data_IF_276578905497
#
_entry.id   IF_276578905497
#
_cell.length_a   1.000
_cell.length_b   1.000
_cell.length_c   1.000
_cell.angle_alpha   90.00
_cell.angle_beta   90.00
_cell.angle_gamma   90.00
#
_symmetry.space_group_name_H-M   'P 1'
#
loop_
_entity.id
_entity.type
_entity.pdbx_description
1 polymer ?
#
# COMPACT_ATOMS: atom_id res chain seq x y z
N UNK A 1 9.09 34.81 4.12
CA UNK A 1 10.79 34.63 3.21
C UNK A 1 10.80 34.19 1.65
N UNK A 2 11.81 33.61 1.37
CA UNK A 2 11.69 32.85 -0.37
C UNK A 2 12.13 31.46 -0.33
N UNK A 3 11.08 30.52 -1.39
CA UNK A 3 11.88 29.25 -1.75
C UNK A 3 13.24 28.91 -2.03
N UNK A 4 13.58 28.32 -1.57
CA UNK A 4 15.48 27.63 -1.68
C UNK A 4 15.20 26.92 -2.96
N UNK A 5 14.30 26.39 -3.27
CA UNK A 5 14.01 24.99 -4.98
C UNK A 5 13.78 25.93 -5.65
N UNK A 6 12.41 27.10 -5.75
CA UNK A 6 11.68 28.33 -6.98
C UNK A 6 12.43 29.73 -7.10
N UNK A 7 12.95 29.94 -6.22
CA UNK A 7 12.78 31.30 -5.82
C UNK A 7 11.38 32.41 -5.30
N UNK A 8 10.06 31.51 -5.88
CA UNK A 8 9.02 32.02 -5.06
C UNK A 8 8.73 32.90 -3.75
N UNK A 9 8.01 33.87 -4.22
CA UNK A 9 8.38 34.87 -2.59
C UNK A 9 6.94 33.65 -1.24
N UNK A 10 7.41 33.12 -0.20
CA UNK A 10 6.66 32.39 0.84
C UNK A 10 6.19 33.13 2.01
N UNK A 11 5.03 33.34 2.21
CA UNK A 11 4.06 33.54 3.86
C UNK A 11 4.85 33.32 4.63
N UNK A 12 5.27 33.62 5.58
CA UNK A 12 5.85 33.14 7.13
C UNK A 12 4.57 32.30 7.42
N UNK A 13 5.45 30.82 8.00
CA UNK A 13 4.35 29.99 8.69
C UNK A 13 3.95 28.77 7.97
N UNK A 14 3.81 28.75 6.36
CA UNK A 14 3.60 27.57 5.65
C UNK A 14 4.92 26.96 6.01
N UNK A 15 4.26 25.71 5.75
CA UNK A 15 5.22 24.13 5.91
C UNK A 15 5.85 24.00 4.15
N UNK A 16 5.04 24.06 3.22
CA UNK A 16 5.56 23.79 2.05
C UNK A 16 5.24 25.11 0.88
N UNK A 17 5.84 25.27 -0.01
CA UNK A 17 6.44 26.38 -1.19
C UNK A 17 4.83 25.92 -1.89
N UNK A 18 3.86 26.92 -1.83
CA UNK A 18 2.47 26.97 -2.50
C UNK A 18 2.82 26.78 -3.86
N UNK A 19 3.93 27.53 -4.47
CA UNK A 19 4.32 27.63 -5.89
C UNK A 19 5.18 26.28 -6.71
N UNK A 20 5.94 25.25 -5.81
CA UNK A 20 6.46 24.52 -6.04
C UNK A 20 6.42 22.78 -5.20
N UNK A 21 5.36 22.88 -4.20
CA UNK A 21 5.58 21.66 -3.58
C UNK A 21 6.39 21.31 -2.43
N UNK A 22 7.63 22.16 -2.44
CA UNK A 22 8.63 21.80 -1.60
C UNK A 22 8.61 22.07 -0.13
N UNK A 23 9.06 21.35 0.66
CA UNK A 23 8.86 21.85 2.11
C UNK A 23 9.75 22.78 2.33
N UNK A 24 9.69 23.52 3.84
CA UNK A 24 10.18 24.71 4.34
C UNK A 24 10.62 24.63 5.65
N UNK A 25 12.35 24.15 5.66
CA UNK A 25 12.40 24.40 6.89
C UNK A 25 12.34 25.03 7.88
N UNK A 26 11.67 25.13 8.89
CA UNK A 26 11.72 25.77 9.69
C UNK A 26 13.10 25.91 11.09
N UNK A 27 13.92 26.68 10.26
CA UNK A 27 15.79 26.81 11.21
C UNK A 27 15.13 27.71 12.51
N UNK A 28 14.44 27.37 13.26
CA UNK A 28 14.79 28.16 14.42
C UNK A 28 15.63 28.22 15.45
N UNK A 29 15.96 29.62 15.58
CA UNK A 29 17.83 30.19 15.43
C UNK A 29 17.75 30.23 17.45
N UNK A 30 18.09 29.34 17.63
CA UNK A 30 18.99 29.43 19.49
C UNK A 30 20.71 28.90 19.48
N UNK A 31 21.49 30.12 18.65
CA UNK A 31 22.74 30.00 19.75
C UNK A 31 22.56 30.32 21.19
N UNK A 32 24.03 30.26 21.56
CA UNK A 32 24.85 29.43 21.54
C UNK A 32 25.82 28.97 22.55
N UNK A 33 26.72 28.45 22.37
CA UNK A 33 28.02 27.74 23.28
C UNK A 33 27.62 26.91 24.42
N UNK A 34 28.84 25.48 24.09
CA UNK A 34 29.91 25.60 23.23
C UNK A 34 30.74 24.27 23.31
N UNK A 35 31.64 23.44 22.03
CA UNK A 35 32.48 22.90 22.35
C UNK A 35 32.10 21.61 22.04
N UNK A 36 32.33 20.68 21.41
CA UNK A 36 34.49 19.78 21.20
C UNK A 36 34.89 19.27 21.89
N UNK A 37 35.28 18.05 21.28
CA UNK A 37 35.48 17.23 20.03
C UNK A 37 35.99 16.01 20.37
N UNK A 38 36.57 14.91 19.53
CA UNK A 38 36.67 14.84 17.65
C UNK A 38 36.30 13.28 17.61
N UNK A 39 36.36 13.02 15.77
CA UNK A 39 36.55 11.87 15.44
C UNK A 39 34.91 10.87 15.39
N UNK A 40 34.96 9.65 14.36
CA UNK A 40 35.72 9.32 13.27
C UNK A 40 35.08 8.03 12.88
N UNK A 41 34.85 7.89 11.72
CA UNK A 41 35.34 8.02 10.05
C UNK A 41 34.83 6.96 9.04
N UNK A 42 35.43 7.41 8.18
CA UNK A 42 34.88 7.04 6.86
C UNK A 42 34.95 5.77 6.73
N UNK A 43 34.58 4.28 5.51
CA UNK A 43 34.65 4.73 4.68
C UNK A 43 33.48 4.42 3.25
N UNK A 44 33.21 4.84 2.05
CA UNK A 44 33.50 3.96 0.63
C UNK A 44 32.14 4.02 -0.08
N UNK A 45 31.94 4.18 -1.30
CA UNK A 45 31.02 3.18 -3.06
C UNK A 45 29.62 3.98 -3.10
N UNK A 46 29.10 4.32 -3.89
CA UNK A 46 30.36 4.09 -5.49
C UNK A 46 29.06 5.24 -6.13
N UNK A 47 29.91 5.62 -7.51
CA UNK A 47 29.41 6.03 -8.43
C UNK A 47 27.82 5.96 -8.75
N UNK A 48 27.22 7.15 -9.90
CA UNK A 48 27.90 8.47 -10.38
C UNK A 48 27.55 8.39 -11.85
N UNK A 49 25.95 9.33 -11.61
CA UNK A 49 25.86 9.85 -13.35
C UNK A 49 25.38 9.28 -14.63
N UNK A 50 24.25 10.12 -15.16
CA UNK A 50 24.53 10.80 -16.43
C UNK A 50 24.44 12.06 -16.55
N UNK A 51 25.42 13.07 -17.23
CA UNK A 51 24.86 14.48 -17.81
C UNK A 51 24.15 14.52 -18.71
N UNK A 52 24.35 16.05 -18.93
CA UNK A 52 23.87 16.77 -19.89
C UNK A 52 22.69 16.94 -21.23
N UNK A 53 21.36 17.23 -21.21
CA UNK A 53 21.27 18.20 -22.29
C UNK A 53 22.23 18.73 -23.05
N UNK A 54 21.79 18.94 -24.28
CA UNK A 54 21.45 20.97 -25.37
C UNK A 54 20.53 19.68 -26.27
N UNK A 55 19.70 20.95 -26.85
CA UNK A 55 19.23 22.23 -26.54
C UNK A 55 18.73 23.09 -27.58
N UNK A 56 17.65 23.85 -27.38
CA UNK A 56 17.27 24.60 -28.60
C UNK A 56 15.64 24.09 -29.14
N UNK A 57 15.21 24.68 -30.35
CA UNK A 57 14.28 26.16 -30.01
C UNK A 57 13.18 26.41 -29.98
N UNK A 58 12.58 27.25 -29.27
CA UNK A 58 11.04 27.54 -29.22
C UNK A 58 10.61 28.70 -30.26
N UNK A 59 9.51 28.68 -31.43
CA UNK A 59 8.97 29.42 -32.10
C UNK A 59 7.74 29.11 -32.36
N UNK A 60 6.72 30.16 -32.32
CA UNK A 60 5.34 29.99 -32.96
C UNK A 60 5.34 31.24 -34.26
N UNK A 61 4.19 30.39 -35.19
CA UNK A 61 3.32 31.84 -35.15
C UNK A 61 2.02 31.77 -35.19
N UNK A 62 1.51 32.89 -35.34
CA UNK A 62 -0.12 32.82 -34.98
C UNK A 62 -1.14 33.37 -36.56
N UNK A 63 -2.83 33.02 -36.42
CA UNK A 63 -3.16 32.61 -37.44
C UNK A 63 -4.47 34.21 -38.52
N UNK A 64 -5.11 33.21 -39.09
CA UNK A 64 -6.47 34.51 -39.62
C UNK A 64 -7.28 33.42 -40.81
N UNK A 65 -8.42 33.24 -40.31
CA UNK A 65 -9.85 34.36 -39.96
C UNK A 65 -10.68 33.78 -40.30
N UNK A 66 -11.61 34.36 -39.11
CA UNK A 66 -13.03 35.02 -39.70
C UNK A 66 -14.19 34.73 -40.95
N UNK A 67 -14.91 34.40 -40.93
CA UNK A 67 -16.21 34.17 -39.53
C UNK A 67 -17.65 33.77 -39.96
N UNK A 68 -18.54 33.61 -39.10
CA UNK A 68 -19.96 33.49 -38.91
C UNK A 68 -20.76 35.14 -39.24
N UNK A 69 -22.33 34.86 -39.38
CA UNK A 69 -23.33 34.24 -38.63
C UNK A 69 -24.64 34.23 -39.24
N UNK A 70 -25.34 34.06 -38.41
CA UNK A 70 -27.17 33.29 -38.31
C UNK A 70 -28.01 34.11 -38.67
N UNK A 71 -29.03 34.32 -38.39
CA UNK A 71 -30.27 33.14 -38.98
C UNK A 71 -31.79 33.51 -39.52
N UNK A 72 -32.74 32.57 -39.51
CA UNK A 72 -34.09 32.75 -39.57
C UNK A 72 -34.63 33.77 -40.75
N UNK A 73 -36.08 33.00 -41.20
CA UNK A 73 -37.26 33.72 -41.21
C UNK A 73 -38.48 33.04 -42.53
N UNK A 74 -39.45 32.64 -42.11
CA UNK A 74 -40.42 32.51 -43.02
C UNK A 74 -41.36 33.35 -43.22
N UNK A 75 -42.60 33.50 -43.72
CA UNK A 75 -43.48 32.15 -44.21
C UNK A 75 -44.38 32.75 -45.25
N UNK A 76 -45.20 31.54 -45.49
CA UNK A 76 -46.98 31.28 -46.29
C UNK A 76 -46.90 31.43 -47.47
N UNK A 77 -48.07 30.88 -48.03
CA UNK A 77 -48.85 30.45 -49.31
C UNK A 77 -48.86 31.40 -50.53
N UNK A 78 -49.62 30.70 -51.70
CA UNK A 78 -51.09 30.30 -51.46
C UNK A 78 -51.51 29.05 -52.78
N UNK A 79 -52.29 28.47 -52.81
CA UNK A 79 -53.87 27.95 -54.05
C UNK A 79 -52.67 26.79 -54.40
N UNK A 80 -54.46 26.23 -54.96
CA UNK A 80 -54.32 24.88 -55.68
C UNK A 80 -54.95 24.88 -56.76
N UNK A 81 -56.08 23.91 -57.11
CA UNK A 81 -56.53 23.55 -58.11
C UNK A 81 -58.39 23.79 -59.22
N UNK A 82 -58.62 22.72 -59.59
CA UNK A 82 -58.18 21.22 -60.50
C UNK A 82 -58.96 21.26 -61.86
N UNK A 83 -58.68 20.21 -62.36
CA UNK A 83 -59.62 18.86 -63.02
C UNK A 83 -59.87 19.16 -64.45
N UNK A 84 -59.88 17.88 -65.33
CA UNK A 84 -60.45 17.75 -66.72
C UNK A 84 -59.59 17.80 -67.66
N UNK A 85 -59.68 16.93 -68.50
CA UNK A 85 -60.06 15.76 -68.93
C UNK A 85 -60.65 15.51 -70.45
N UNK A 86 -60.22 14.46 -71.06
CA UNK A 86 -60.42 13.85 -72.86
C UNK A 86 -60.68 14.79 -74.28
N UNK A 87 -59.82 14.49 -74.80
CA UNK A 87 -60.39 14.66 -76.61
C UNK A 87 -60.75 14.56 -77.40
N UNK A 88 -60.90 14.65 -78.90
CA UNK A 88 -60.90 14.91 -79.95
C UNK A 88 -59.58 15.70 -80.86
N UNK A 89 -59.67 16.16 -81.95
CA UNK A 89 -59.51 14.80 -83.24
C UNK A 89 -58.98 15.14 -84.29
N UNK A 90 -58.80 14.12 -85.10
CA UNK A 90 -58.69 13.69 -86.74
C UNK A 90 -57.53 14.66 -87.41
N UNK A 91 -57.41 14.48 -88.64
CA UNK A 91 -56.45 15.45 -89.55
C UNK A 91 -54.40 14.86 -89.59
N UNK A 92 -54.49 13.48 -90.03
CA UNK A 92 -54.43 13.32 -91.69
C UNK A 92 -52.76 13.48 -91.97
N UNK A 93 -52.31 12.61 -93.16
CA UNK A 93 -51.09 12.44 -93.16
C UNK A 93 -51.23 12.12 -94.72
N UNK A 94 -50.14 12.21 -95.08
CA UNK A 94 -48.79 11.51 -95.18
C UNK A 94 -47.42 12.50 -96.43
N UNK A 95 -46.24 12.54 -95.49
CA UNK A 95 -45.34 12.27 -96.95
C UNK A 95 -44.38 10.82 -96.86
N UNK A 96 -44.17 10.22 -97.39
CA UNK A 96 -43.32 9.04 -97.45
C UNK A 96 -41.51 9.14 -97.88
N UNK A 97 -41.05 8.17 -97.25
CA UNK A 97 -39.76 8.22 -97.89
C UNK A 97 -38.85 6.90 -96.76
N UNK A 98 -38.77 5.74 -96.92
CA UNK A 98 -38.12 4.21 -96.74
C UNK A 98 -36.83 3.85 -96.72
N UNK A 99 -36.22 3.18 -95.75
CA UNK A 99 -35.98 1.06 -96.03
C UNK A 99 -34.47 1.01 -95.64
N UNK A 100 -34.58 -0.09 -95.06
CA UNK A 100 -33.62 -1.41 -94.78
C UNK A 100 -32.44 -0.70 -93.98
N UNK A 101 -32.01 -1.81 -93.26
CA UNK A 101 -32.05 -3.12 -93.20
C UNK A 101 -30.85 -3.76 -91.95
N UNK A 102 -31.22 -4.26 -90.56
CA UNK A 102 -30.91 -5.14 -90.25
C UNK A 102 -29.10 -5.69 -90.62
N UNK A 103 -28.19 -5.29 -89.57
CA UNK A 103 -27.23 -5.90 -89.79
C UNK A 103 -26.22 -5.89 -88.03
N UNK A 104 -26.37 -4.28 -87.64
CA UNK A 104 -25.27 -3.94 -86.95
C UNK A 104 -26.07 -4.55 -85.15
N UNK A 105 -27.46 -4.69 -85.18
CA UNK A 105 -27.91 -5.25 -83.99
C UNK A 105 -27.66 -6.39 -83.34
N UNK A 106 -27.33 -7.15 -84.48
CA UNK A 106 -26.97 -8.91 -83.88
C UNK A 106 -25.31 -8.80 -83.28
N UNK A 107 -24.62 -7.99 -84.06
CA UNK A 107 -23.60 -7.75 -83.10
C UNK A 107 -23.56 -6.87 -81.75
N UNK A 108 -24.58 -5.46 -81.72
CA UNK A 108 -24.96 -5.05 -80.49
C UNK A 108 -25.49 -5.92 -79.45
N UNK A 109 -25.99 -6.84 -80.13
CA UNK A 109 -26.66 -7.71 -78.89
C UNK A 109 -25.99 -9.06 -78.69
N UNK A 110 -24.80 -9.52 -79.34
CA UNK A 110 -23.88 -10.56 -79.36
C UNK A 110 -22.70 -9.41 -78.33
N UNK A 111 -22.29 -8.09 -78.77
CA UNK A 111 -21.73 -7.67 -77.89
C UNK A 111 -21.80 -7.67 -76.45
N UNK A 112 -23.02 -7.33 -76.53
CA UNK A 112 -23.86 -7.16 -74.66
C UNK A 112 -23.97 -8.11 -73.86
N UNK A 113 -23.94 -9.36 -75.01
CA UNK A 113 -24.19 -11.00 -74.47
C UNK A 113 -22.73 -11.25 -73.66
N UNK A 114 -21.97 -10.85 -74.36
CA UNK A 114 -20.64 -11.40 -74.26
C UNK A 114 -19.80 -10.27 -73.19
N UNK A 115 -20.34 -8.81 -72.80
CA UNK A 115 -19.89 -8.43 -71.37
C UNK A 115 -20.74 -8.75 -70.41
N UNK A 116 -22.03 -8.81 -70.45
CA UNK A 116 -22.84 -9.70 -69.53
C UNK A 116 -22.42 -10.94 -68.92
N UNK A 117 -21.89 -11.57 -70.09
CA UNK A 117 -21.11 -13.26 -69.82
C UNK A 117 -19.60 -13.07 -69.22
N UNK A 118 -18.83 -11.66 -69.30
CA UNK A 118 -17.83 -11.22 -69.00
C UNK A 118 -17.95 -10.81 -67.08
N UNK A 119 -19.02 -9.97 -67.18
CA UNK A 119 -19.33 -9.70 -66.04
C UNK A 119 -19.89 -10.36 -64.82
N UNK A 120 -20.82 -11.15 -65.69
CA UNK A 120 -21.23 -12.34 -64.63
C UNK A 120 -19.52 -13.26 -64.49
N UNK A 121 -19.09 -13.89 -65.13
CA UNK A 121 -17.83 -14.48 -64.88
C UNK A 121 -16.80 -13.33 -64.26
N UNK A 122 -16.98 -12.04 -64.01
CA UNK A 122 -15.82 -11.50 -63.07
C UNK A 122 -16.44 -11.49 -61.91
N UNK A 123 -18.08 -11.27 -62.23
CA UNK A 123 -18.65 -11.17 -60.66
C UNK A 123 -18.62 -12.82 -59.72
N UNK A 124 -18.73 -13.58 -60.69
CA UNK A 124 -18.39 -15.01 -60.50
C UNK A 124 -17.11 -15.24 -59.64
N UNK A 125 -16.03 -14.48 -60.55
CA UNK A 125 -14.48 -14.77 -59.91
C UNK A 125 -14.54 -14.11 -58.91
N UNK A 126 -14.65 -13.06 -58.63
CA UNK A 126 -14.82 -12.04 -57.75
C UNK A 126 -15.10 -12.56 -55.98
N UNK A 127 -17.09 -13.23 -56.33
CA UNK A 127 -17.32 -14.06 -55.46
C UNK A 127 -17.06 -15.41 -55.21
N UNK A 128 -15.88 -15.84 -55.85
CA UNK A 128 -15.15 -17.08 -55.55
C UNK A 128 -14.01 -16.68 -54.65
N UNK A 129 -13.79 -15.91 -54.57
CA UNK A 129 -12.19 -14.91 -53.99
C UNK A 129 -12.72 -14.24 -53.17
N UNK A 130 -13.58 -14.00 -52.57
CA UNK A 130 -14.02 -13.20 -51.19
C UNK A 130 -13.65 -14.39 -50.33
N UNK A 131 -12.94 -14.87 -49.12
CA UNK A 131 -12.94 -15.28 -48.50
C UNK A 131 -13.84 -15.09 -47.12
N UNK A 132 -14.60 -16.20 -47.08
CA UNK A 132 -15.39 -16.44 -46.00
C UNK A 132 -15.16 -16.58 -44.69
N UNK A 133 -16.00 -15.61 -43.98
CA UNK A 133 -15.44 -15.58 -42.29
C UNK A 133 -15.57 -16.96 -41.99
N UNK A 134 -14.68 -17.39 -41.34
CA UNK A 134 -14.46 -18.93 -40.31
C UNK A 134 -14.53 -18.07 -38.71
N UNK A 135 -15.14 -18.84 -38.15
CA UNK A 135 -15.72 -19.15 -36.61
C UNK A 135 -14.45 -19.61 -36.19
N UNK A 136 -13.86 -18.74 -34.72
CA UNK A 136 -12.89 -18.90 -34.25
C UNK A 136 -13.09 -19.04 -32.27
N UNK A 137 -12.66 -19.83 -32.08
CA UNK A 137 -13.44 -20.12 -30.69
C UNK A 137 -11.84 -20.26 -29.90
N UNK A 138 -11.58 -19.25 -28.75
CA UNK A 138 -10.52 -18.88 -27.86
C UNK A 138 -11.07 -18.76 -26.49
N UNK A 139 -10.12 -19.60 -25.53
CA UNK A 139 -10.35 -19.49 -24.47
C UNK A 139 -9.68 -18.41 -23.75
N UNK A 140 -10.01 -17.78 -23.14
CA UNK A 140 -9.63 -16.69 -22.40
C UNK A 140 -9.48 -17.19 -20.45
N UNK A 141 -8.97 -17.27 -19.74
CA UNK A 141 -8.99 -17.61 -18.31
C UNK A 141 -9.49 -16.44 -17.81
N UNK A 142 -10.47 -16.69 -17.05
CA UNK A 142 -11.37 -15.43 -16.47
C UNK A 142 -11.89 -15.97 -15.36
N UNK A 143 -11.47 -15.93 -14.02
CA UNK A 143 -11.93 -16.94 -12.96
C UNK A 143 -13.36 -16.05 -12.29
N UNK A 144 -14.31 -17.73 -12.44
CA UNK A 144 -15.53 -16.67 -11.37
C UNK A 144 -16.41 -15.99 -12.83
N UNK A 145 -16.35 -16.06 -14.28
CA UNK A 145 -17.25 -15.33 -15.04
C UNK A 145 -18.07 -16.64 -15.86
N UNK A 146 -19.30 -16.36 -16.35
CA UNK A 146 -19.85 -17.09 -17.01
C UNK A 146 -20.31 -16.27 -17.76
N UNK A 147 -20.53 -15.57 -18.73
CA UNK A 147 -20.97 -14.99 -19.87
C UNK A 147 -22.79 -15.34 -19.73
N UNK A 148 -23.01 -16.23 -19.57
CA UNK A 148 -24.39 -16.72 -19.53
C UNK A 148 -25.47 -15.66 -18.06
N UNK A 149 -24.25 -15.23 -17.52
CA UNK A 149 -25.08 -14.71 -16.06
C UNK A 149 -24.16 -13.32 -15.29
N UNK A 150 -22.78 -13.19 -16.21
CA UNK A 150 -22.23 -11.71 -16.25
C UNK A 150 -22.49 -11.34 -17.62
N UNK A 151 -21.46 -10.86 -18.06
CA UNK A 151 -21.41 -10.26 -19.65
C UNK A 151 -20.36 -11.02 -20.53
N UNK A 152 -20.74 -11.04 -21.23
CA UNK A 152 -19.70 -11.55 -22.46
C UNK A 152 -18.11 -10.61 -22.38
N UNK A 153 -17.15 -10.91 -22.61
CA UNK A 153 -16.05 -10.72 -22.64
C UNK A 153 -15.46 -9.71 -23.96
N UNK A 154 -15.38 -7.99 -23.98
CA UNK A 154 -15.60 -7.49 -25.31
C UNK A 154 -13.89 -7.57 -25.44
N UNK A 155 -13.33 -7.54 -26.44
CA UNK A 155 -11.91 -7.67 -27.10
C UNK A 155 -11.82 -7.23 -28.40
N UNK A 156 -10.60 -6.51 -28.68
CA UNK A 156 -10.60 -5.44 -29.50
C UNK A 156 -9.45 -6.13 -30.49
N UNK A 157 -9.97 -6.30 -31.74
CA UNK A 157 -8.68 -6.97 -32.84
C UNK A 157 -8.44 -5.82 -33.61
N UNK A 158 -6.52 -5.66 -33.49
CA UNK A 158 -6.23 -5.38 -35.20
C UNK A 158 -5.25 -6.04 -35.79
N UNK A 159 -5.55 -6.14 -37.13
CA UNK A 159 -4.80 -6.99 -37.94
C UNK A 159 -4.77 -6.49 -39.35
N UNK A 160 -4.34 -7.47 -40.28
CA UNK A 160 -4.72 -7.44 -42.17
C UNK A 160 -5.28 -8.53 -42.27
N UNK A 161 -6.02 -8.77 -43.44
CA UNK A 161 -6.45 -10.26 -43.84
C UNK A 161 -5.68 -10.03 -45.14
N UNK A 162 -5.49 -11.63 -45.53
CA UNK A 162 -4.81 -11.88 -46.82
C UNK A 162 -4.96 -11.40 -48.23
N UNK A 163 -5.70 -10.09 -48.44
CA UNK A 163 -5.61 -8.95 -49.20
C UNK A 163 -5.42 -7.68 -48.75
N UNK A 164 -4.73 -7.59 -47.44
CA UNK A 164 -3.84 -6.72 -47.22
C UNK A 164 -4.76 -5.61 -46.84
N UNK A 165 -5.76 -5.62 -46.10
CA UNK A 165 -6.99 -4.92 -45.82
C UNK A 165 -6.84 -4.95 -44.57
N UNK A 166 -6.24 -3.22 -43.78
CA UNK A 166 -6.66 -3.76 -42.60
C UNK A 166 -8.08 -3.76 -41.73
N UNK A 167 -8.04 -4.53 -40.53
CA UNK A 167 -9.36 -4.23 -39.74
C UNK A 167 -8.98 -4.06 -38.40
N UNK A 168 -9.54 -3.59 -37.96
CA UNK A 168 -9.75 -3.11 -36.62
C UNK A 168 -11.01 -3.01 -35.99
N UNK A 169 -11.44 -3.89 -35.09
CA UNK A 169 -12.86 -4.11 -35.00
C UNK A 169 -13.11 -5.10 -33.59
N UNK A 170 -14.23 -4.74 -32.68
CA UNK A 170 -14.65 -5.02 -31.14
C UNK A 170 -15.51 -5.86 -31.70
N UNK A 171 -15.11 -7.08 -30.69
CA UNK A 171 -15.96 -8.41 -30.94
C UNK A 171 -16.34 -8.52 -28.79
N UNK A 172 -17.57 -9.46 -28.31
CA UNK A 172 -17.96 -10.02 -27.64
C UNK A 172 -17.99 -11.37 -27.48
N UNK A 173 -17.18 -11.37 -26.44
CA UNK A 173 -16.34 -12.94 -26.44
C UNK A 173 -17.33 -13.94 -25.73
N UNK A 174 -18.26 -15.14 -25.44
CA UNK A 174 -18.22 -16.05 -24.78
C UNK A 174 -17.40 -16.60 -23.53
N UNK A 175 -17.77 -17.07 -22.43
CA UNK A 175 -16.61 -18.00 -21.69
C UNK A 175 -16.45 -19.10 -22.02
N UNK A 176 -16.93 -19.49 -22.85
CA UNK A 176 -16.56 -20.72 -24.12
C UNK A 176 -15.84 -20.05 -25.10
N UNK A 177 -14.85 -19.24 -25.25
CA UNK A 177 -14.48 -17.93 -26.12
C UNK A 177 -15.33 -18.72 -27.65
N UNK A 178 -16.14 -18.82 -27.75
CA UNK A 178 -16.94 -18.60 -29.04
C UNK A 178 -17.78 -16.98 -29.55
N UNK A 179 -18.26 -16.82 -30.09
CA UNK A 179 -18.57 -14.68 -30.57
C UNK A 179 -17.73 -14.31 -31.54
N UNK A 180 -16.88 -15.09 -31.98
CA UNK A 180 -15.65 -13.86 -33.13
C UNK A 180 -15.77 -14.72 -34.62
N UNK A 181 -15.83 -14.12 -35.58
CA UNK A 181 -15.70 -15.01 -36.65
C UNK A 181 -14.79 -13.45 -37.36
N UNK A 182 -13.75 -14.08 -38.41
CA UNK A 182 -12.33 -13.78 -38.72
C UNK A 182 -12.41 -14.19 -40.20
N UNK A 183 -12.07 -13.54 -41.35
CA UNK A 183 -11.65 -13.69 -42.76
C UNK A 183 -9.95 -14.20 -42.54
N UNK A 184 -9.45 -15.53 -42.91
CA UNK A 184 -8.06 -15.50 -43.38
C UNK A 184 -7.16 -14.24 -43.59
N UNK A 185 -6.08 -14.17 -42.79
CA UNK A 185 -5.01 -13.12 -42.23
C UNK A 185 -4.90 -13.33 -40.89
N UNK A 186 -3.81 -12.25 -40.12
CA UNK A 186 -2.98 -11.99 -38.98
C UNK A 186 -3.48 -10.84 -38.26
N UNK A 187 -3.97 -11.21 -37.29
CA UNK A 187 -4.44 -10.22 -36.40
C UNK A 187 -3.89 -10.21 -34.55
N UNK A 188 -3.89 -8.98 -34.03
CA UNK A 188 -3.52 -9.42 -32.58
C UNK A 188 -5.07 -8.89 -31.81
N UNK A 189 -4.88 -9.36 -30.54
CA UNK A 189 -6.48 -9.66 -29.94
C UNK A 189 -5.93 -9.06 -28.75
N UNK A 190 -6.52 -7.94 -28.00
CA UNK A 190 -6.34 -7.55 -26.89
C UNK A 190 -8.03 -7.07 -25.96
N UNK A 191 -7.80 -7.46 -24.60
CA UNK A 191 -9.13 -6.91 -23.57
C UNK A 191 -9.30 -5.73 -23.70
N UNK A 192 -10.56 -5.01 -24.65
CA UNK A 192 -10.82 -3.46 -24.60
C UNK A 192 -11.26 -2.99 -23.49
N UNK A 193 -11.58 -4.01 -22.38
CA UNK A 193 -12.82 -3.01 -20.97
C UNK A 193 -12.58 -4.35 -20.02
N UNK A 194 -12.98 -4.58 -19.14
CA UNK A 194 -13.42 -5.37 -18.05
C UNK A 194 -14.72 -5.91 -18.38
N UNK A 195 -14.83 -7.32 -18.63
CA UNK A 195 -16.11 -7.98 -18.02
C UNK A 195 -16.61 -7.95 -16.80
N UNK A 196 -17.68 -7.52 -16.51
CA UNK A 196 -18.64 -7.94 -15.15
C UNK A 196 -19.33 -9.13 -14.79
N UNK A 197 -19.03 -9.65 -13.59
CA UNK A 197 -19.20 -11.26 -13.56
C UNK A 197 -21.17 -11.08 -12.68
N UNK A 198 -21.39 -12.06 -12.40
CA UNK A 198 -22.85 -12.05 -11.97
C UNK A 198 -22.90 -11.78 -10.75
N UNK A 199 -21.60 -12.17 -9.99
CA UNK A 199 -21.51 -11.64 -8.52
C UNK A 199 -20.66 -10.02 -8.45
N UNK A 200 -20.77 -9.04 -9.67
CA UNK A 200 -20.18 -7.92 -9.80
C UNK A 200 -18.91 -8.46 -9.71
N UNK A 201 -18.02 -8.82 -9.82
CA UNK A 201 -16.59 -8.83 -10.27
C UNK A 201 -16.10 -8.33 -11.06
N UNK A 202 -15.27 -7.53 -11.19
CA UNK A 202 -14.44 -6.55 -11.85
C UNK A 202 -12.86 -7.19 -12.19
N UNK A 203 -12.53 -7.49 -13.08
CA UNK A 203 -11.29 -7.78 -13.59
C UNK A 203 -10.32 -7.22 -13.85
N UNK A 204 -9.02 -7.35 -13.55
CA UNK A 204 -7.45 -6.18 -14.13
C UNK A 204 -7.59 -6.74 -15.74
N UNK A 205 -7.60 -5.52 -16.90
CA UNK A 205 -7.54 -5.64 -18.09
C UNK A 205 -6.16 -5.32 -18.61
N UNK A 206 -5.39 -4.29 -17.41
CA UNK A 206 -4.17 -4.09 -17.84
C UNK A 206 -2.69 -4.86 -17.62
N UNK A 207 -3.31 -5.91 -17.25
CA UNK A 207 -1.64 -7.09 -16.90
C UNK A 207 -2.61 -8.29 -17.95
N UNK A 208 -3.61 -8.27 -18.54
CA UNK A 208 -4.27 -9.53 -18.91
C UNK A 208 -3.45 -9.85 -20.46
N UNK A 209 -2.39 -9.26 -21.16
CA UNK A 209 -1.43 -9.61 -21.97
C UNK A 209 -2.49 -9.67 -23.11
N UNK A 210 -2.07 -10.08 -24.80
CA UNK A 210 -2.41 -10.12 -26.08
C UNK A 210 -2.32 -11.35 -26.73
N UNK A 211 -2.80 -11.32 -27.74
CA UNK A 211 -2.62 -12.84 -28.64
C UNK A 211 -2.73 -12.66 -30.25
N UNK A 212 -1.67 -13.24 -30.98
CA UNK A 212 -1.70 -13.17 -32.27
C UNK A 212 -2.44 -14.57 -32.73
N UNK A 213 -3.14 -14.10 -33.43
CA UNK A 213 -4.00 -15.00 -33.91
C UNK A 213 -4.18 -15.27 -35.88
N UNK A 214 -3.62 -16.26 -35.93
CA UNK A 214 -3.50 -15.99 -37.51
C UNK A 214 -4.12 -17.38 -38.06
N UNK A 215 -5.07 -16.90 -39.21
CA UNK A 215 -6.24 -17.59 -39.73
C UNK A 215 -5.65 -18.34 -41.45
N UNK A 216 -5.78 -19.74 -41.61
CA UNK A 216 -5.39 -19.91 -43.16
C UNK A 216 -6.16 -21.21 -43.19
N UNK A 217 -7.76 -20.24 -44.41
CA UNK A 217 -8.30 -21.08 -44.99
C UNK A 217 -9.69 -21.06 -43.89
N UNK A 218 -9.89 -23.57 -43.31
CA UNK A 218 -11.21 -23.46 -42.85
C UNK A 218 -10.14 -23.47 -40.85
N UNK A 219 -8.68 -23.52 -41.11
CA UNK A 219 -8.18 -23.38 -39.99
C UNK A 219 -7.59 -21.96 -39.54
N UNK A 220 -7.74 -21.87 -37.71
CA UNK A 220 -6.71 -20.90 -36.96
C UNK A 220 -5.71 -21.73 -36.61
N UNK A 221 -5.16 -20.68 -36.10
CA UNK A 221 -3.45 -20.78 -34.86
C UNK A 221 -3.74 -19.81 -34.13
N UNK A 222 -2.93 -19.76 -33.22
CA UNK A 222 -3.03 -18.65 -31.98
C UNK A 222 -1.35 -18.56 -31.06
N UNK A 223 -0.76 -17.45 -31.00
CA UNK A 223 0.26 -17.33 -29.99
C UNK A 223 -0.13 -16.89 -28.93
N UNK A 224 0.44 -16.67 -28.03
CA UNK A 224 -0.30 -16.21 -26.66
C UNK A 224 -1.24 -16.49 -25.76
N UNK A 225 -1.56 -15.91 -24.94
CA UNK A 225 -2.67 -16.04 -23.62
C UNK A 225 -3.22 -14.96 -22.64
N UNK A 226 -4.63 -15.01 -23.09
CA UNK A 226 -4.79 -13.71 -22.22
C UNK A 226 -5.86 -14.53 -20.99
N UNK A 227 -5.06 -13.76 -19.56
CA UNK A 227 -5.60 -14.00 -17.87
C UNK A 227 -6.10 -12.88 -17.02
N UNK A 228 -7.54 -13.08 -17.24
CA UNK A 228 -7.84 -12.11 -16.22
C UNK A 228 -8.60 -12.05 -15.02
N UNK A 229 -7.48 -11.70 -14.32
CA UNK A 229 -7.36 -11.65 -12.61
C UNK A 229 -8.23 -10.42 -11.94
N UNK A 230 -9.47 -11.45 -11.14
CA UNK A 230 -10.42 -10.66 -10.16
C UNK A 230 -9.39 -9.71 -9.49
N UNK A 231 -10.29 -8.21 -9.68
CA UNK A 231 -9.35 -6.81 -8.69
C UNK A 231 -10.26 -7.17 -7.31
N UNK A 232 -9.41 -6.86 -6.21
CA UNK A 232 -9.87 -7.11 -5.08
C UNK A 232 -11.01 -6.07 -4.95
N UNK A 233 -12.00 -6.76 -4.25
CA UNK A 233 -13.40 -5.56 -4.37
C UNK A 233 -13.32 -4.58 -3.96
N UNK A 234 -12.69 -3.82 -2.42
CA UNK A 234 -12.57 -2.60 -2.52
C UNK A 234 -11.21 -1.64 -2.65
N UNK A 235 -10.71 -2.31 -3.72
CA UNK A 235 -9.91 -1.72 -4.72
C UNK A 235 -10.32 -1.30 -6.17
N UNK A 236 -11.66 -1.83 -6.25
CA UNK A 236 -12.32 -1.49 -7.31
C UNK A 236 -12.83 0.20 -7.48
N UNK A 237 -12.26 0.61 -8.79
CA UNK A 237 -12.77 2.48 -8.52
C UNK A 237 -13.83 2.51 -9.58
N UNK A 238 -14.82 4.00 -9.12
CA UNK A 238 -15.73 3.75 -9.74
C UNK A 238 -15.62 4.17 -11.80
N UNK A 239 -14.27 4.50 -11.86
CA UNK A 239 -13.71 4.68 -13.33
C UNK A 239 -14.15 2.82 -13.76
N UNK A 240 -13.67 2.32 -13.07
CA UNK A 240 -13.55 0.61 -13.94
C UNK A 240 -14.96 -0.05 -13.68
N UNK A 241 -15.64 0.45 -12.71
CA UNK A 241 -17.20 0.14 -13.08
C UNK A 241 -18.10 0.26 -14.10
N UNK A 242 -17.85 2.21 -14.56
CA UNK A 242 -18.56 2.87 -15.63
C UNK A 242 -17.51 2.48 -17.12
N UNK A 243 -16.33 2.14 -17.09
CA UNK A 243 -15.81 1.56 -18.23
C UNK A 243 -16.48 0.36 -18.49
N UNK A 244 -16.51 -0.61 -17.62
CA UNK A 244 -17.12 -1.98 -17.89
C UNK A 244 -18.37 -2.01 -18.27
N UNK A 245 -19.45 -0.68 -17.28
CA UNK A 245 -20.54 -0.86 -17.84
C UNK A 245 -20.99 -0.31 -19.66
N UNK A 246 -20.37 0.80 -19.21
CA UNK A 246 -20.27 1.27 -21.09
C UNK A 246 -19.90 -0.08 -22.22
N UNK A 247 -19.06 -0.60 -21.83
CA UNK A 247 -18.65 -2.34 -22.54
C UNK A 247 -19.78 -2.96 -23.05
N UNK A 248 -20.32 -3.42 -21.22
CA UNK A 248 -21.68 -3.74 -21.34
C UNK A 248 -22.81 -3.53 -22.41
N UNK A 249 -22.74 -2.42 -22.33
CA UNK A 249 -23.87 -1.77 -22.72
C UNK A 249 -23.62 -2.01 -24.31
N UNK A 250 -22.19 -1.71 -24.88
CA UNK A 250 -21.99 -1.92 -26.50
C UNK A 250 -22.25 -2.89 -26.97
N UNK A 251 -22.10 -4.35 -26.27
CA UNK A 251 -22.45 -5.58 -26.77
C UNK A 251 -21.96 -6.33 -26.02
N UNK A 252 -21.57 -6.63 -24.39
CA UNK A 252 -21.58 -7.44 -23.54
C UNK A 252 -22.56 -7.94 -22.76
N UNK A 253 -23.69 -7.48 -23.02
CA UNK A 253 -24.97 -8.23 -22.44
C UNK A 253 -26.14 -7.97 -23.83
N UNK A 254 -27.04 -8.61 -23.88
CA UNK A 254 -28.25 -8.91 -24.81
C UNK A 254 -29.19 -7.38 -24.74
N UNK A 255 -29.47 -6.95 -23.17
CA UNK A 255 -30.24 -6.28 -22.66
C UNK A 255 -29.62 -4.91 -21.48
N UNK A 256 -30.33 -3.65 -22.08
CA UNK A 256 -29.57 -2.41 -21.27
C UNK A 256 -30.10 -2.27 -19.55
N UNK A 257 -30.54 -3.60 -19.34
CA UNK A 257 -31.45 -3.40 -17.86
C UNK A 257 -30.33 -4.64 -17.28
N UNK A 258 -30.12 -5.66 -17.81
CA UNK A 258 -28.90 -6.49 -17.12
C UNK A 258 -27.57 -5.78 -17.11
N UNK A 259 -27.37 -4.79 -17.78
CA UNK A 259 -25.98 -4.11 -17.62
C UNK A 259 -26.04 -2.95 -16.11
N UNK A 260 -27.26 -2.64 -16.28
CA UNK A 260 -27.54 -1.62 -15.20
C UNK A 260 -27.32 -2.31 -13.65
N UNK A 261 -27.92 -3.66 -13.94
CA UNK A 261 -28.18 -4.90 -12.39
C UNK A 261 -26.53 -5.72 -12.41
N UNK A 262 -25.91 -5.21 -13.31
CA UNK A 262 -24.54 -5.98 -12.94
C UNK A 262 -23.32 -5.07 -12.57
N UNK A 263 -23.83 -3.26 -13.18
CA UNK A 263 -23.02 -2.32 -12.73
C UNK A 263 -23.20 -2.35 -11.10
N UNK A 264 -24.57 -1.98 -10.86
CA UNK A 264 -25.23 -1.98 -9.55
C UNK A 264 -24.46 -3.02 -8.41
N UNK A 265 -24.12 -4.63 -8.92
CA UNK A 265 -23.71 -5.54 -8.28
C UNK A 265 -22.50 -5.32 -8.34
N UNK A 266 -21.44 -5.06 -9.09
CA UNK A 266 -20.44 -4.37 -8.98
C UNK A 266 -19.97 -2.84 -7.52
N UNK A 267 -21.11 -2.11 -7.76
CA UNK A 267 -20.95 -0.96 -7.12
C UNK A 267 -21.12 -1.44 -5.81
N UNK A 268 -22.48 -2.50 -5.61
CA UNK A 268 -22.47 -2.75 -3.93
C UNK A 268 -21.19 -3.66 -3.46
N UNK A 269 -20.78 -4.71 -4.06
CA UNK A 269 -19.67 -5.69 -4.21
C UNK A 269 -18.57 -4.48 -3.60
N UNK A 270 -18.35 -3.67 -4.05
CA UNK A 270 -16.89 -2.74 -3.46
C UNK A 270 -17.63 -2.16 -2.35
N UNK A 271 -18.44 -1.80 -2.31
CA UNK A 271 -19.06 -0.59 -0.98
C UNK A 271 -18.98 -1.37 0.36
N UNK A 272 -19.48 -2.66 0.28
CA UNK A 272 -19.57 -3.76 1.10
C UNK A 272 -18.35 -4.24 1.72
N UNK A 273 -17.48 -4.52 0.72
CA UNK A 273 -15.95 -4.43 1.04
C UNK A 273 -15.02 -3.94 1.68
N UNK A 274 -15.65 -2.35 1.30
CA UNK A 274 -14.63 -1.17 1.56
C UNK A 274 -15.68 -0.69 3.05
N UNK A 275 -16.58 -1.30 3.49
CA UNK A 275 -16.99 -0.98 4.93
C UNK A 275 -16.75 -1.90 5.86
N UNK A 276 -16.59 -2.92 5.03
CA UNK A 276 -15.86 -4.45 6.19
C UNK A 276 -14.47 -4.53 6.36
N UNK A 277 -13.18 -3.72 5.42
CA UNK A 277 -12.24 -3.25 5.67
C UNK A 277 -12.21 -2.19 7.04
N UNK A 278 -13.00 -1.39 6.93
CA UNK A 278 -12.93 -0.16 7.76
C UNK A 278 -13.58 -0.46 9.26
N UNK A 279 -14.59 -1.46 9.23
CA UNK A 279 -14.80 -2.62 10.29
C UNK A 279 -13.74 -3.41 10.80
N UNK A 280 -13.34 -3.96 10.00
CA UNK A 280 -11.93 -4.47 10.54
C UNK A 280 -10.94 -3.53 11.36
N UNK A 281 -10.49 -2.51 10.25
CA UNK A 281 -9.28 -1.17 10.69
C UNK A 281 -9.86 -1.45 12.31
N UNK A 282 -11.43 -0.79 12.50
CA UNK A 282 -11.62 -0.02 13.90
C UNK A 282 -11.65 -1.24 14.95
N UNK A 283 -12.06 -2.31 15.16
CA UNK A 283 -11.78 -3.50 15.40
C UNK A 283 -10.55 -3.89 15.97
N UNK A 284 -9.37 -3.93 15.31
CA UNK A 284 -8.00 -3.66 15.53
C UNK A 284 -7.28 -2.88 16.12
N UNK A 285 -7.45 -1.33 15.81
CA UNK A 285 -7.52 -0.11 17.00
C UNK A 285 -8.17 -0.39 18.15
N UNK A 286 -9.57 -0.90 18.02
CA UNK A 286 -10.04 -1.13 19.29
C UNK A 286 -9.42 -2.44 20.09
N UNK A 287 -8.86 -3.11 19.90
CA UNK A 287 -8.17 -4.10 20.60
C UNK A 287 -6.72 -3.48 20.67
N UNK A 288 -5.73 -3.04 19.51
CA UNK A 288 -4.83 -2.58 20.50
C UNK A 288 -4.62 -1.36 21.61
N UNK A 289 -6.02 -0.82 21.51
CA UNK A 289 -6.25 0.58 22.76
C UNK A 289 -6.67 -0.45 23.54
N UNK A 290 -7.11 -1.37 23.67
CA UNK A 290 -7.60 -2.16 25.15
C UNK A 290 -6.34 -3.04 25.69
N UNK A 291 -5.69 -3.21 24.98
CA UNK A 291 -4.27 -3.94 25.07
C UNK A 291 -2.81 -2.89 26.02
N UNK A 292 -2.81 -1.62 25.52
CA UNK A 292 -2.18 -0.58 25.71
C UNK A 292 -2.43 -0.18 27.14
N UNK A 293 -4.36 -0.28 27.46
CA UNK A 293 -4.81 0.07 28.40
C UNK A 293 -4.61 -0.59 29.59
N UNK A 294 -4.70 -2.22 29.00
CA UNK A 294 -4.25 -3.27 29.86
C UNK A 294 -2.45 -3.02 30.53
N UNK A 295 -2.16 -2.89 29.07
CA UNK A 295 -0.62 -3.12 29.80
C UNK A 295 0.02 -1.89 30.94
N UNK A 296 -0.49 -0.45 30.57
CA UNK A 296 -0.38 0.93 31.44
C UNK A 296 -1.18 0.23 32.62
N UNK A 297 -2.33 -0.30 32.63
CA UNK A 297 -2.61 -0.73 34.14
C UNK A 297 -2.10 -1.43 34.95
N UNK A 298 -1.24 -2.87 34.57
CA UNK A 298 -0.17 -3.67 34.61
C UNK A 298 1.14 -2.92 34.94
N UNK A 299 1.95 -1.52 34.41
CA UNK A 299 2.64 -1.01 34.63
C UNK A 299 2.33 -0.15 36.37
N UNK A 300 1.33 0.43 36.11
CA UNK A 300 0.54 0.96 37.66
C UNK A 300 0.74 0.15 38.35
N UNK A 301 0.41 -0.81 38.76
CA UNK A 301 -0.33 -1.93 39.76
C UNK A 301 1.50 -2.50 40.04
N UNK A 302 2.27 -3.34 39.51
CA UNK A 302 3.70 -3.79 39.82
C UNK A 302 3.64 -5.14 39.82
N UNK A 303 4.70 -6.22 39.45
CA UNK A 303 4.53 -7.52 39.67
C UNK A 303 4.24 -7.96 41.36
N UNK A 304 4.71 -7.49 42.28
CA UNK A 304 4.94 -7.79 43.38
C UNK A 304 3.75 -6.32 44.31
N UNK A 305 3.04 -7.07 45.40
CA UNK A 305 2.16 -6.35 46.05
C UNK A 305 2.49 -6.59 47.60
N UNK A 306 3.00 -5.07 48.35
CA UNK A 306 2.57 -5.72 49.78
C UNK A 306 1.38 -4.80 49.97
N UNK A 307 0.89 -4.83 51.44
CA UNK A 307 -0.51 -4.28 51.94
C UNK A 307 -0.53 -2.53 51.76
N UNK A 308 0.43 -1.52 51.91
CA UNK A 308 0.02 -0.45 51.69
C UNK A 308 1.08 -0.36 50.05
N UNK A 309 1.76 -0.49 49.74
CA UNK A 309 2.42 -0.42 48.31
C UNK A 309 2.19 -1.53 47.36
N UNK A 310 2.76 -1.35 46.47
CA UNK A 310 3.05 -2.37 44.66
C UNK A 310 4.66 -1.38 44.38
N UNK A 311 5.40 -3.20 44.08
CA UNK A 311 6.53 -2.77 43.51
C UNK A 311 6.74 -3.22 42.26
N UNK A 312 7.73 -3.26 41.22
CA UNK A 312 8.80 -4.32 40.25
C UNK A 312 10.06 -4.38 40.79
N UNK A 313 10.53 -5.47 40.60
CA UNK A 313 12.22 -5.91 40.25
C UNK A 313 12.90 -5.13 38.98
N UNK A 314 14.17 -4.61 39.74
CA UNK A 314 15.41 -4.29 38.78
C UNK A 314 15.34 -5.33 37.25
N UNK A 315 15.22 -5.05 36.07
CA UNK A 315 14.60 -5.83 34.79
C UNK A 315 15.97 -7.44 34.86
N UNK A 316 17.10 -6.81 35.25
CA UNK A 316 18.44 -7.64 35.65
C UNK A 316 18.26 -8.53 36.72
N UNK A 317 17.39 -8.51 37.39
CA UNK A 317 17.45 -9.49 39.01
C UNK A 317 15.92 -10.36 38.18
N UNK A 318 15.64 -10.07 37.30
CA UNK A 318 14.37 -11.22 36.74
C UNK A 318 14.91 -12.76 36.52
N UNK A 319 14.34 -13.89 37.28
CA UNK A 319 15.03 -14.94 37.73
C UNK A 319 16.08 -15.15 38.15
N UNK A 320 16.84 -14.52 38.52
CA UNK A 320 18.19 -14.48 39.39
C UNK A 320 17.89 -14.01 40.73
N UNK A 321 16.70 -13.48 41.00
CA UNK A 321 16.01 -13.38 42.85
C UNK A 321 14.93 -13.94 43.27
N UNK A 322 14.48 -14.16 44.46
CA UNK A 322 12.95 -14.70 44.84
C UNK A 322 12.99 -13.23 45.74
N UNK A 323 11.30 -12.96 45.88
CA UNK A 323 10.99 -11.84 46.74
C UNK A 323 10.03 -12.54 47.72
N UNK A 324 10.00 -12.29 48.87
CA UNK A 324 9.14 -12.34 50.03
C UNK A 324 8.54 -11.24 51.05
N UNK A 325 7.36 -11.64 50.23
CA UNK A 325 6.42 -10.42 51.03
C UNK A 325 6.11 -10.71 52.33
N UNK A 326 5.85 -9.46 53.49
CA UNK A 326 5.11 -9.64 54.97
C UNK A 326 4.19 -8.44 54.96
N UNK A 327 3.39 -8.35 54.82
CA UNK A 327 2.46 -7.45 54.84
C UNK A 327 3.25 -5.87 54.36
N UNK A 328 3.54 -5.02 54.93
CA UNK A 328 4.18 -3.68 54.60
C UNK A 328 5.19 -3.73 53.88
N UNK A 329 6.34 -5.05 54.47
CA UNK A 329 7.49 -5.05 54.03
C UNK A 329 7.61 -6.21 52.99
N UNK A 330 8.84 -6.03 52.18
CA UNK A 330 9.27 -7.42 50.98
C UNK A 330 10.84 -7.26 51.20
N UNK A 331 10.88 -8.69 51.20
CA UNK A 331 12.47 -8.58 50.77
C UNK A 331 13.13 -9.76 49.73
N UNK A 332 14.39 -8.87 49.03
CA UNK A 332 14.61 -9.66 47.82
C UNK A 332 16.23 -10.80 48.28
N UNK A 333 16.30 -11.75 47.85
CA UNK A 333 17.35 -12.68 48.22
C UNK A 333 17.46 -13.11 46.96
N UNK A 334 19.08 -13.24 46.82
CA UNK A 334 19.74 -13.97 45.54
C UNK A 334 19.09 -15.42 45.52
N UNK A 335 18.72 -16.10 44.27
CA UNK A 335 18.22 -17.22 43.65
C UNK A 335 19.30 -18.44 44.03
N UNK A 336 20.62 -17.99 43.61
CA UNK A 336 22.08 -18.63 43.52
C UNK A 336 22.41 -18.47 44.89
N UNK A 337 21.99 -17.32 45.91
CA UNK A 337 22.25 -17.59 47.62
C UNK A 337 21.71 -17.47 48.25
N UNK A 338 20.28 -18.02 48.63
CA UNK A 338 19.21 -17.95 49.34
C UNK A 338 18.40 -16.76 50.79
N UNK A 339 19.92 -17.53 51.40
CA UNK A 339 20.42 -16.53 52.72
C UNK A 339 21.02 -15.44 52.44
N UNK A 340 21.56 -14.98 51.05
CA UNK A 340 21.90 -13.24 51.42
C UNK A 340 20.88 -12.44 50.86
N UNK A 341 20.28 -11.61 51.34
CA UNK A 341 19.30 -10.45 51.25
C UNK A 341 20.38 -9.59 50.54
N UNK A 342 19.62 -9.09 48.94
CA UNK A 342 20.19 -8.32 48.50
C UNK A 342 19.87 -6.81 48.61
N UNK A 343 18.15 -6.97 49.17
CA UNK A 343 17.26 -5.64 49.25
C UNK A 343 16.19 -5.59 50.43
N UNK A 344 15.41 -5.04 50.89
CA UNK A 344 14.52 -4.76 51.61
C UNK A 344 14.01 -3.81 51.46
N UNK A 345 12.11 -3.39 51.21
CA UNK A 345 11.51 -2.36 50.87
C UNK A 345 10.43 -2.65 52.03
N UNK A 346 10.50 -1.60 52.73
CA UNK A 346 9.09 -0.70 53.83
C UNK A 346 8.85 0.03 53.60
N UNK A 347 7.12 0.19 54.16
CA UNK A 347 6.56 1.45 53.99
C UNK A 347 7.00 1.78 55.52
N UNK A 348 7.48 3.42 55.46
CA UNK A 348 7.52 4.32 56.73
C UNK A 348 6.83 5.26 56.84
N UNK A 349 6.60 5.80 57.73
CA UNK A 349 5.62 7.24 58.66
C UNK A 349 6.84 8.26 58.65
N UNK A 350 6.71 9.13 57.57
CA UNK A 350 7.36 10.43 57.70
C UNK A 350 8.19 11.36 58.86
N UNK A 351 7.60 10.62 60.10
CA UNK A 351 7.97 10.97 61.38
C UNK A 351 9.38 10.15 61.29
N UNK A 352 9.94 9.17 60.94
CA UNK A 352 10.86 8.61 61.05
C UNK A 352 12.29 8.75 60.18
N UNK A 353 13.03 9.45 61.13
CA UNK A 353 14.44 10.10 60.78
C UNK A 353 15.32 8.67 60.09
N UNK A 354 15.44 8.92 58.67
CA UNK A 354 16.24 7.92 58.56
C UNK A 354 17.45 8.38 58.23
N UNK A 355 18.89 7.70 58.94
CA UNK A 355 20.14 7.90 59.34
C UNK A 355 20.99 7.29 59.00
N UNK A 356 21.64 6.93 58.03
CA UNK A 356 22.29 5.62 57.71
C UNK A 356 24.17 6.01 57.60
N UNK A 357 25.09 4.85 57.23
CA UNK A 357 26.51 4.80 57.48
C UNK A 357 27.11 4.43 56.45
N UNK A 358 27.34 5.19 55.59
CA UNK A 358 27.26 5.43 53.95
C UNK A 358 28.18 4.12 53.70
N UNK A 359 28.93 3.54 54.31
CA UNK A 359 30.12 2.21 54.02
C UNK A 359 28.93 1.29 54.29
N UNK A 360 28.61 1.06 55.19
CA UNK A 360 27.74 -0.44 55.38
C UNK A 360 26.67 -0.67 54.55
N UNK A 361 25.96 0.33 54.59
CA UNK A 361 24.30 0.27 53.82
C UNK A 361 24.29 0.97 52.36
N UNK A 362 23.35 0.72 51.39
CA UNK A 362 22.50 1.22 50.46
C UNK A 362 21.52 2.03 50.65
N UNK A 363 20.80 2.81 50.93
CA UNK A 363 19.64 3.41 51.62
C UNK A 363 18.89 4.80 50.90
N UNK A 364 17.80 4.23 50.32
CA UNK A 364 16.90 5.69 49.47
C UNK A 364 15.41 5.43 50.46
N UNK A 365 14.40 6.54 49.72
CA UNK A 365 13.17 7.04 49.78
C UNK A 365 12.46 7.40 48.84
N UNK A 366 10.97 6.28 48.72
CA UNK A 366 9.93 6.78 47.39
C UNK A 366 8.89 7.38 47.94
N UNK A 367 8.13 8.32 47.53
CA UNK A 367 7.41 8.88 47.99
C UNK A 367 5.67 7.91 47.39
N UNK A 368 5.25 7.59 48.15
CA UNK A 368 3.69 6.96 47.38
C UNK A 368 2.59 8.16 47.53
N UNK A 369 3.25 9.30 47.94
CA UNK A 369 2.06 10.43 47.88
C UNK A 369 1.39 10.32 49.37
N UNK A 370 0.51 11.45 49.61
CA UNK A 370 0.15 11.61 50.95
C UNK A 370 0.40 11.62 52.07
N UNK A 371 1.96 11.61 51.62
CA UNK A 371 3.03 11.56 53.26
C UNK A 371 2.93 9.80 53.55
N UNK A 372 3.00 9.29 52.30
CA UNK A 372 3.33 7.57 52.72
C UNK A 372 4.79 7.61 51.91
N UNK A 373 5.33 6.77 52.33
CA UNK A 373 7.01 6.34 51.88
C UNK A 373 7.37 5.02 51.83
N UNK A 374 7.78 4.36 51.09
CA UNK A 374 8.44 3.43 51.25
C UNK A 374 10.25 3.72 51.21
N UNK A 375 11.22 3.16 52.20
CA UNK A 375 12.44 2.79 52.50
C UNK A 375 12.84 2.05 51.74
N UNK A 376 13.82 1.98 50.98
CA UNK A 376 14.85 0.82 50.38
C UNK A 376 16.27 0.57 51.42
N UNK A 377 16.43 -0.26 52.15
CA UNK A 377 17.98 -1.02 52.53
C UNK A 377 18.32 -1.72 51.81
N UNK A 378 19.51 -1.78 51.42
CA UNK A 378 20.46 -3.11 50.40
C UNK A 378 21.68 -2.95 51.15
N UNK A 379 22.22 -4.52 51.61
CA UNK A 379 23.36 -4.78 52.17
C UNK A 379 24.47 -3.80 51.08
N UNK A 380 25.67 -3.15 51.76
CA UNK A 380 26.74 -3.36 50.76
C UNK A 380 27.88 -3.99 50.32
N UNK A 381 27.11 -5.07 49.38
CA UNK A 381 27.97 -6.20 49.36
C UNK A 381 29.49 -5.60 49.28
N UNK A 382 29.50 -4.96 47.77
CA UNK A 382 30.95 -4.70 47.96
C UNK A 382 31.92 -4.24 48.84
N UNK A 383 31.34 -3.22 49.75
CA UNK A 383 32.31 -2.57 50.78
C UNK A 383 32.23 -3.49 51.38
N UNK A 384 31.15 -4.13 52.03
CA UNK A 384 31.34 -4.94 53.04
C UNK A 384 32.32 -6.32 52.72
N UNK A 385 32.35 -7.32 51.70
CA UNK A 385 33.73 -8.40 51.68
C UNK A 385 34.70 -7.91 51.27
N UNK A 386 34.60 -6.65 50.55
CA UNK A 386 36.51 -5.86 50.23
C UNK A 386 36.63 -5.54 51.97
N UNK A 387 35.90 -5.12 52.75
CA UNK A 387 36.53 -4.56 54.25
C UNK A 387 36.94 -5.42 55.11
N UNK A 388 35.97 -6.49 54.57
CA UNK A 388 36.23 -7.98 55.79
C UNK A 388 37.31 -8.80 55.24
N UNK A 389 37.79 -8.42 54.18
CA UNK A 389 38.78 -9.42 53.67
C UNK A 389 39.97 -8.55 53.87
N UNK A 390 40.14 -7.30 53.98
CA UNK A 390 41.26 -6.32 54.23
C UNK A 390 41.96 -6.62 55.61
N UNK A 391 40.44 -6.07 56.50
CA UNK A 391 40.68 -5.85 57.46
C UNK A 391 41.27 -7.73 58.43
N UNK A 392 40.78 -8.54 57.42
CA UNK A 392 41.42 -10.04 58.11
C UNK A 392 40.35 -10.13 59.44
N UNK A 393 38.63 -10.22 58.82
CA UNK A 393 37.72 -10.54 59.77
C UNK A 393 37.99 -11.73 60.32
N UNK A 394 37.30 -12.00 61.98
CA UNK A 394 37.50 -13.48 62.19
C UNK A 394 35.58 -13.60 62.54
N UNK A 395 34.75 -12.89 62.07
CA UNK A 395 33.57 -13.46 62.35
C UNK A 395 33.01 -14.19 61.06
N UNK A 396 32.14 -15.45 61.22
CA UNK A 396 32.00 -16.61 60.18
C UNK A 396 30.87 -16.08 59.58
N UNK A 397 29.91 -14.90 59.69
CA UNK A 397 29.23 -14.15 58.53
C UNK A 397 29.62 -13.55 57.61
N UNK A 398 31.10 -12.73 58.17
CA UNK A 398 31.90 -12.16 57.01
C UNK A 398 32.81 -12.91 56.15
N UNK A 399 32.77 -14.63 56.01
CA UNK A 399 33.31 -15.49 55.07
C UNK A 399 32.49 -15.77 54.20
N UNK A 400 32.42 -15.15 53.12
CA UNK A 400 31.91 -15.23 51.28
C UNK A 400 33.11 -16.03 50.34
N UNK A 401 32.63 -16.83 49.66
CA UNK A 401 33.48 -17.19 48.24
C UNK A 401 33.82 -16.50 47.49
N UNK A 402 34.75 -16.43 46.54
CA UNK A 402 35.10 -15.51 45.73
C UNK A 402 33.65 -15.50 44.15
N UNK A 403 33.25 -16.41 43.92
CA UNK A 403 32.15 -16.81 42.96
C UNK A 403 30.87 -16.01 43.72
N UNK A 404 30.81 -16.18 45.09
CA UNK A 404 29.49 -15.67 45.46
C UNK A 404 29.80 -13.92 45.89
N UNK A 405 31.01 -13.17 46.28
CA UNK A 405 31.00 -12.47 45.97
C UNK A 405 30.88 -11.49 45.00
N UNK A 406 31.51 -12.27 44.20
CA UNK A 406 30.89 -11.91 42.36
C UNK A 406 30.01 -11.82 42.00
N UNK A 407 29.13 -12.70 42.30
CA UNK A 407 27.79 -13.04 42.11
C UNK A 407 26.71 -12.09 42.27
N UNK A 408 26.89 -11.83 44.05
CA UNK A 408 26.08 -10.41 44.52
C UNK A 408 26.54 -9.26 44.43
N UNK A 409 28.08 -8.88 44.02
CA UNK A 409 28.55 -7.51 43.46
C UNK A 409 27.41 -7.11 41.58
N UNK A 410 27.56 -8.18 41.32
CA UNK A 410 27.08 -8.41 40.51
C UNK A 410 26.15 -8.31 40.21
N UNK A 411 24.95 -8.82 40.89
CA UNK A 411 23.61 -8.63 41.22
C UNK A 411 22.67 -7.06 41.81
N UNK A 412 23.57 -6.68 42.83
CA UNK A 412 23.75 -5.40 43.14
C UNK A 412 23.90 -3.97 42.21
N UNK A 413 25.07 -4.50 41.42
CA UNK A 413 25.35 -3.34 40.53
C UNK A 413 24.96 -3.55 38.83
N UNK A 414 24.11 -3.83 38.58
CA UNK A 414 23.46 -4.67 37.34
C UNK A 414 24.73 -4.88 36.59
N UNK A 415 25.70 -5.58 37.07
CA UNK A 415 26.73 -5.90 36.21
C UNK A 415 27.48 -4.97 35.77
N UNK A 416 27.62 -4.24 36.47
CA UNK A 416 28.81 -2.69 35.93
C UNK A 416 29.98 -2.50 37.21
N UNK A 417 30.28 -3.56 38.18
CA UNK A 417 30.87 -3.23 38.88
C UNK A 417 31.95 -5.22 38.90
N UNK A 418 32.90 -5.41 38.71
CA UNK A 418 33.39 -6.34 39.41
C UNK A 418 34.35 -6.70 40.95
N UNK A 419 33.87 -7.22 41.84
CA UNK A 419 34.31 -7.23 42.93
C UNK A 419 35.58 -7.04 42.84
N UNK A 420 36.26 -8.14 41.85
CA UNK A 420 38.04 -8.28 42.13
C UNK A 420 38.62 -6.86 41.86
N UNK A 421 38.36 -6.26 40.98
CA UNK A 421 38.28 -4.97 40.79
C UNK A 421 38.37 -4.10 41.94
N UNK A 422 37.00 -4.10 42.77
CA UNK A 422 36.48 -3.03 43.59
C UNK A 422 37.58 -3.64 44.90
N UNK A 423 37.74 -4.72 45.12
CA UNK A 423 38.79 -5.30 45.86
C UNK A 423 40.32 -4.79 46.04
N UNK A 424 40.63 -4.51 44.87
CA UNK A 424 42.42 -4.40 44.44
C UNK A 424 42.41 -2.24 44.84
N UNK A 425 41.29 -1.95 44.21
CA UNK A 425 41.21 -0.56 44.27
C UNK A 425 40.95 0.07 45.88
N UNK A 426 40.60 -0.50 46.69
CA UNK A 426 40.24 -0.55 47.76
C UNK A 426 41.49 -0.75 48.92
N UNK A 427 42.08 -1.81 48.78
CA UNK A 427 43.55 -2.19 48.58
C UNK A 427 44.76 -1.13 48.96
N UNK A 428 44.90 -0.85 47.33
CA UNK A 428 45.22 0.62 46.87
C UNK A 428 45.56 1.62 47.57
N UNK A 429 44.00 2.23 47.64
CA UNK A 429 43.66 3.29 48.68
C UNK A 429 43.57 3.20 50.13
N UNK A 430 44.39 1.88 50.46
CA UNK A 430 44.37 2.12 52.25
C UNK A 430 43.95 1.08 52.90
N UNK A 431 43.04 0.26 52.29
CA UNK A 431 42.02 -0.93 53.21
C UNK A 431 41.00 0.18 53.83
N UNK A 432 40.35 0.78 53.71
CA UNK A 432 39.24 1.46 54.49
C UNK A 432 38.48 2.07 54.01
N UNK A 433 38.67 2.46 52.30
CA UNK A 433 37.72 2.78 51.42
C UNK A 433 38.61 2.99 50.38
N UNK A 434 37.42 2.58 48.94
CA UNK A 434 37.96 2.79 47.52
C UNK A 434 38.49 4.41 47.23
N UNK A 435 38.47 4.88 46.30
CA UNK A 435 38.69 6.14 45.14
C UNK A 435 37.45 6.50 45.40
N UNK A 436 36.88 8.12 44.84
CA UNK A 436 35.58 8.64 45.05
C UNK A 436 34.66 7.50 43.96
N UNK A 437 35.02 7.69 43.15
CA UNK A 437 34.71 6.87 41.55
C UNK A 437 34.00 5.35 41.23
N UNK A 438 34.62 4.98 42.24
CA UNK A 438 34.54 3.74 42.58
C UNK A 438 33.56 3.22 44.04
N UNK A 439 33.81 3.92 44.93
CA UNK A 439 32.66 4.22 45.57
C UNK A 439 31.73 4.51 45.35
N UNK A 440 31.09 5.74 44.41
CA UNK A 440 29.98 6.20 43.74
C UNK A 440 29.48 4.79 43.17
N UNK A 441 30.88 4.27 41.97
CA UNK A 441 30.26 2.84 41.66
C UNK A 441 29.71 1.64 42.39
N UNK A 442 30.26 1.79 43.62
CA UNK A 442 30.25 0.73 44.87
C UNK A 442 28.73 1.32 45.59
N UNK A 443 28.38 1.88 45.06
CA UNK A 443 27.24 2.91 46.63
C UNK A 443 25.68 3.24 45.93
N UNK A 444 25.62 3.54 44.59
CA UNK A 444 24.66 3.99 43.58
C UNK A 444 24.29 2.85 42.84
N UNK A 445 24.02 1.61 43.28
CA UNK A 445 24.32 0.50 42.32
C UNK A 445 22.76 -0.41 42.46
N UNK A 446 21.69 0.17 43.12
CA UNK A 446 20.03 0.21 43.59
C UNK A 446 19.47 1.23 43.96
N UNK A 447 18.64 2.20 43.07
CA UNK A 447 17.81 2.99 43.62
C UNK A 447 16.50 2.87 44.00
N UNK A 448 15.82 2.94 44.59
CA UNK A 448 14.09 3.28 44.72
C UNK A 448 13.27 3.14 43.42
N UNK A 449 13.91 4.21 42.57
CA UNK A 449 13.22 4.28 41.58
C UNK A 449 13.62 2.93 40.57
N UNK A 450 14.35 2.41 40.66
CA UNK A 450 14.63 1.15 40.16
C UNK A 450 13.60 -0.01 40.23
N UNK A 451 12.78 0.22 41.62
CA UNK A 451 11.60 -0.60 41.72
C UNK A 451 10.19 -0.07 41.49
N UNK A 452 10.05 1.11 40.81
CA UNK A 452 8.94 1.70 39.90
C UNK A 452 7.64 1.30 41.39
N UNK A 453 7.87 2.24 42.65
CA UNK A 453 7.15 1.97 43.42
C UNK A 453 5.92 3.07 43.24
N UNK A 454 4.80 2.07 43.78
CA UNK A 454 3.38 3.10 43.46
C UNK A 454 2.67 2.50 44.99
N UNK A 455 1.98 4.08 45.78
CA UNK A 455 0.72 4.04 46.38
C UNK A 455 -0.18 2.80 46.40
N UNK A 456 -1.27 2.33 46.93
CA UNK A 456 -2.55 1.79 47.09
C UNK A 456 -3.58 2.19 47.90
#
# INVERSE_FOLDING_TARGET
MFCTKCGAQISDGTRFCTACGAPVSVAASRSDAGAAEAGGADPTISMGSPQSVPGGTVQMPRPASYADPAPAGSPVQTYAPPQHQQAASFGEAPHRKASRKTRNVVIGVFVALVVLVAAAAAGWFFFIRTPAPTAVVFMIDAAGLDSSTGTRIPVHIEGEDVRGKEVSADYYLETDGSGMELVDGVYELTVAASPIAADGTIYNVADAGSATIEIEGDSGSMEGSISLDPIPAAEVTDRQIEDAYEAALAGGVDDEQRAEELRDAATARRDEAVEAEQEAQRRQEEEEARRREEEAAREQQGAYQADSFSFDIPSYWEGRVTVQVDGDSATIYSSTYPERELATLAYVSVDAGVGTDIGGAIDSTGDLGNGMMVYLYAPNYAYRIAYANLSGSTDPADYYTLEEAEELVDLQSGGTVNYTDYLNNMRDNGGTSPDQDMLLAGVQQIDIDDFNVHGR
#
